data_IF_281850655468
#
_entry.id   IF_281850655468
#
_cell.length_a   1.000
_cell.length_b   1.000
_cell.length_c   1.000
_cell.angle_alpha   90.00
_cell.angle_beta   90.00
_cell.angle_gamma   90.00
#
_symmetry.space_group_name_H-M   'P 1'
#
loop_
_entity.id
_entity.type
_entity.pdbx_description
1 polymer ?
#
# COMPACT_ATOMS: atom_id res chain seq x y z
N UNK A 1 -2.53 2.84 -6.53
CA UNK A 1 -3.82 1.69 -7.26
C UNK A 1 -4.25 3.26 -8.23
N UNK A 2 -3.66 1.91 -9.66
CA UNK A 2 -4.33 2.54 -10.86
C UNK A 2 -5.67 3.52 -10.69
N UNK A 3 -6.61 3.06 -10.09
CA UNK A 3 -8.06 3.81 -9.58
C UNK A 3 -7.84 5.20 -9.40
N UNK A 4 -7.20 5.49 -8.96
CA UNK A 4 -6.81 7.09 -8.04
C UNK A 4 -5.84 7.80 -8.93
N UNK A 5 -5.23 7.45 -10.27
CA UNK A 5 -4.98 8.39 -11.30
C UNK A 5 -5.38 9.02 -12.03
N UNK A 6 -6.76 10.17 -11.61
CA UNK A 6 -7.17 10.61 -12.50
C UNK A 6 -6.74 11.94 -12.02
N UNK A 7 -6.59 12.86 -12.96
CA UNK A 7 -5.98 14.27 -12.52
C UNK A 7 -6.78 15.21 -11.74
N UNK A 8 -8.03 14.87 -11.54
CA UNK A 8 -8.98 15.79 -10.64
C UNK A 8 -8.28 15.39 -9.31
N UNK A 9 -8.31 14.25 -9.04
CA UNK A 9 -7.80 13.25 -7.79
C UNK A 9 -6.61 13.82 -7.30
N UNK A 10 -5.70 13.93 -7.96
CA UNK A 10 -4.38 14.50 -7.83
C UNK A 10 -4.15 15.93 -7.36
N UNK A 11 -5.14 16.49 -8.32
CA UNK A 11 -5.11 18.32 -7.47
C UNK A 11 -5.83 18.14 -6.66
N UNK A 12 -6.70 17.42 -5.91
CA UNK A 12 -7.46 17.56 -4.89
C UNK A 12 -6.58 16.71 -3.94
N UNK A 13 -6.18 15.78 -3.73
CA UNK A 13 -4.74 15.37 -2.87
C UNK A 13 -3.88 16.82 -2.27
N UNK A 14 -3.40 17.30 -3.46
CA UNK A 14 -2.12 18.16 -3.68
C UNK A 14 -2.80 19.57 -3.17
N UNK A 15 -4.64 19.42 -3.21
CA UNK A 15 -5.14 21.21 -2.90
C UNK A 15 -5.46 20.89 -0.73
N UNK A 16 -5.52 19.92 -0.64
CA UNK A 16 -5.50 19.32 0.90
C UNK A 16 -4.20 18.79 1.44
N UNK A 17 -2.49 19.14 0.79
CA UNK A 17 -1.31 19.02 1.21
C UNK A 17 -1.52 17.31 1.80
N UNK A 18 -1.96 16.67 1.25
CA UNK A 18 -1.85 15.30 1.06
C UNK A 18 -0.62 14.52 0.05
N UNK A 19 0.46 14.29 0.67
CA UNK A 19 1.40 13.53 -0.04
C UNK A 19 1.11 12.12 -1.09
N UNK A 20 1.60 11.99 -1.65
CA UNK A 20 1.24 10.56 -2.60
C UNK A 20 2.31 10.47 -3.65
N UNK A 21 2.24 8.97 -3.89
CA UNK A 21 2.77 8.40 -4.88
C UNK A 21 2.08 7.30 -5.34
N UNK A 22 1.83 7.68 -6.50
CA UNK A 22 0.60 6.90 -7.77
C UNK A 22 1.64 6.21 -9.29
N UNK A 23 1.12 5.37 -9.42
CA UNK A 23 1.60 4.80 -10.39
C UNK A 23 0.13 5.42 -11.60
N UNK A 24 1.50 5.68 -12.45
CA UNK A 24 1.09 6.34 -13.85
C UNK A 24 0.46 5.33 -14.95
N UNK A 25 -0.17 5.75 -16.25
CA UNK A 25 0.42 4.77 -17.54
C UNK A 25 1.13 5.46 -18.38
N UNK A 26 1.73 4.66 -18.87
CA UNK A 26 3.00 4.55 -20.02
C UNK A 26 2.61 5.85 -20.79
N UNK A 27 1.74 5.89 -21.43
CA UNK A 27 1.40 7.13 -22.39
C UNK A 27 0.28 8.39 -21.94
N UNK A 28 0.33 8.79 -20.33
CA UNK A 28 -0.28 9.58 -19.73
C UNK A 28 0.37 11.14 -20.62
N UNK A 29 -0.48 11.67 -20.77
CA UNK A 29 -0.33 12.83 -21.23
C UNK A 29 -0.44 13.51 -20.20
N UNK A 30 1.50 14.22 -20.54
CA UNK A 30 2.02 15.45 -19.82
C UNK A 30 2.65 16.83 -20.53
N UNK A 31 3.17 17.63 -19.57
CA UNK A 31 3.89 18.39 -20.42
C UNK A 31 5.03 18.75 -19.52
N UNK A 32 6.37 18.52 -20.03
CA UNK A 32 7.70 19.02 -18.81
C UNK A 32 8.01 20.13 -18.95
N UNK A 33 7.74 20.74 -17.86
CA UNK A 33 8.36 21.76 -17.20
C UNK A 33 9.94 21.70 -17.29
N UNK A 34 10.33 20.74 -16.05
CA UNK A 34 11.87 20.90 -15.79
C UNK A 34 12.78 19.58 -15.56
N UNK A 35 13.31 19.32 -16.43
CA UNK A 35 14.10 17.70 -15.90
C UNK A 35 15.20 17.95 -14.55
N UNK A 36 14.94 17.08 -14.16
CA UNK A 36 15.53 17.33 -12.56
C UNK A 36 17.01 16.26 -13.09
N UNK A 37 17.06 15.67 -13.86
CA UNK A 37 17.77 14.88 -13.96
C UNK A 37 18.89 14.95 -16.23
N UNK A 38 19.88 14.74 -15.93
CA UNK A 38 20.62 15.09 -17.90
C UNK A 38 19.54 14.21 -18.19
N UNK A 39 19.27 14.47 -19.50
CA UNK A 39 18.95 13.13 -20.58
C UNK A 39 20.27 12.28 -20.96
N UNK A 40 19.42 11.10 -21.48
CA UNK A 40 20.23 10.02 -21.68
C UNK A 40 20.77 9.12 -20.68
N UNK A 41 21.16 9.65 -19.65
CA UNK A 41 21.87 8.80 -18.68
C UNK A 41 20.97 8.23 -18.02
N UNK A 42 20.93 6.05 -18.24
CA UNK A 42 20.02 5.60 -16.72
C UNK A 42 21.07 5.72 -15.59
N UNK A 43 20.37 6.36 -15.11
CA UNK A 43 20.76 6.43 -13.60
C UNK A 43 20.80 5.33 -12.40
N UNK A 44 21.57 4.33 -11.90
CA UNK A 44 21.62 3.20 -10.96
C UNK A 44 20.99 3.65 -9.73
N UNK A 45 19.72 3.29 -9.23
CA UNK A 45 18.80 3.44 -8.11
C UNK A 45 18.62 2.49 -7.28
N UNK A 46 19.78 1.63 -7.12
CA UNK A 46 19.23 0.00 -6.94
C UNK A 46 18.88 -0.99 -7.72
N UNK A 47 17.60 -1.60 -7.34
CA UNK A 47 16.79 -2.28 -8.23
C UNK A 47 16.23 -1.92 -9.30
N UNK A 48 16.69 -0.71 -9.81
CA UNK A 48 15.96 0.11 -11.15
C UNK A 48 16.91 0.95 -11.55
N UNK A 49 16.77 1.25 -12.88
CA UNK A 49 17.02 2.09 -13.85
C UNK A 49 16.25 3.80 -13.60
N UNK A 50 16.85 4.44 -13.21
CA UNK A 50 16.14 5.68 -13.30
C UNK A 50 16.48 6.34 -15.09
N UNK A 51 15.08 6.47 -15.73
CA UNK A 51 15.33 6.98 -16.92
C UNK A 51 14.79 8.55 -16.98
N UNK A 52 13.81 8.73 -16.08
CA UNK A 52 13.52 10.05 -16.32
C UNK A 52 13.26 10.24 -14.88
N UNK A 53 13.00 11.40 -14.79
CA UNK A 53 13.03 12.49 -13.18
C UNK A 53 12.39 14.10 -13.89
N UNK A 54 11.17 14.40 -13.85
CA UNK A 54 11.01 15.66 -14.24
C UNK A 54 9.54 15.82 -13.65
N UNK A 55 9.78 17.69 -13.72
CA UNK A 55 8.71 18.25 -12.74
C UNK A 55 7.74 18.57 -14.34
N UNK A 56 6.49 18.00 -14.06
CA UNK A 56 5.47 17.93 -15.12
C UNK A 56 4.00 18.57 -14.47
N UNK A 57 3.36 19.34 -16.02
CA UNK A 57 2.16 20.20 -15.46
C UNK A 57 1.53 18.62 -16.75
N UNK A 58 -0.13 17.89 -15.52
CA UNK A 58 -0.62 17.20 -16.10
C UNK A 58 -2.46 18.07 -16.89
N UNK A 59 -2.50 17.34 -17.57
CA UNK A 59 -4.19 17.66 -18.05
C UNK A 59 -5.13 17.11 -17.60
N UNK A 60 -6.56 17.75 -17.58
CA UNK A 60 -7.71 17.16 -17.47
C UNK A 60 -8.60 17.06 -18.21
N UNK A 61 -9.69 15.95 -18.45
CA UNK A 61 -10.59 16.01 -19.69
C UNK A 61 -12.03 16.48 -18.82
N UNK A 62 -12.35 18.20 -19.49
CA UNK A 62 -13.75 18.33 -18.80
C UNK A 62 -14.59 17.66 -19.85
N UNK A 63 -15.71 16.73 -19.47
CA UNK A 63 -16.91 16.46 -20.72
C UNK A 63 -18.02 17.81 -20.95
N UNK A 64 -17.48 17.75 -22.76
CA UNK A 64 -18.58 18.57 -23.00
C UNK A 64 -19.49 17.74 -24.02
N UNK A 65 -20.80 18.02 -23.89
CA UNK A 65 -21.79 17.45 -25.06
C UNK A 65 -21.92 18.62 -25.79
N UNK A 66 -21.63 17.91 -27.49
CA UNK A 66 -22.19 18.60 -28.21
C UNK A 66 -24.18 19.04 -28.34
N UNK A 67 -24.97 19.88 -29.43
CA UNK A 67 -25.73 19.52 -29.40
C UNK A 67 -26.38 18.53 -29.76
N UNK A 68 -25.90 17.42 -30.46
CA UNK A 68 -26.42 15.66 -30.74
C UNK A 68 -26.13 14.79 -29.24
N UNK A 69 -25.66 15.26 -28.41
CA UNK A 69 -25.30 14.65 -26.95
C UNK A 69 -24.70 13.59 -26.75
N UNK A 70 -23.88 13.84 -28.20
CA UNK A 70 -22.29 12.93 -28.12
C UNK A 70 -21.51 13.81 -27.06
N UNK A 71 -20.49 13.34 -26.15
CA UNK A 71 -19.66 13.75 -25.23
C UNK A 71 -18.12 13.47 -25.50
N UNK A 72 -17.64 14.49 -25.77
CA UNK A 72 -16.39 14.96 -26.31
C UNK A 72 -15.85 15.49 -24.59
N UNK A 73 -14.01 15.60 -24.68
CA UNK A 73 -13.51 16.25 -23.37
C UNK A 73 -12.31 16.85 -24.08
N UNK A 74 -12.72 18.19 -23.50
CA UNK A 74 -12.08 19.19 -23.68
C UNK A 74 -11.13 19.20 -22.59
N UNK A 75 -9.67 19.31 -23.15
CA UNK A 75 -8.29 18.78 -22.29
C UNK A 75 -8.26 20.19 -22.00
N UNK A 76 -7.66 20.47 -20.85
CA UNK A 76 -7.30 21.26 -19.64
C UNK A 76 -6.45 21.09 -19.37
N UNK A 77 -5.13 22.27 -19.30
CA UNK A 77 -3.71 22.33 -18.80
C UNK A 77 -3.95 22.24 -17.00
N UNK A 78 -3.47 21.77 -16.15
CA UNK A 78 -3.83 22.04 -14.75
C UNK A 78 -2.61 22.77 -13.84
N UNK A 79 -2.59 23.91 -13.42
CA UNK A 79 -1.77 24.76 -13.33
C UNK A 79 -0.38 24.23 -11.89
N UNK A 80 -1.34 22.77 -11.17
CA UNK A 80 -0.44 22.53 -10.43
C UNK A 80 0.86 21.70 -11.08
N UNK A 81 1.65 21.49 -10.34
CA UNK A 81 2.80 21.01 -10.74
C UNK A 81 3.20 19.83 -10.18
N UNK A 82 3.47 18.67 -10.85
CA UNK A 82 3.57 17.81 -9.96
C UNK A 82 5.01 16.75 -10.57
N UNK A 83 5.47 15.85 -10.10
CA UNK A 83 6.82 15.21 -10.46
C UNK A 83 6.29 13.69 -11.15
N UNK A 84 7.08 13.45 -11.95
CA UNK A 84 7.36 12.61 -13.13
C UNK A 84 8.72 12.04 -12.85
N UNK A 85 8.46 10.26 -11.72
CA UNK A 85 9.78 9.97 -12.19
C UNK A 85 9.34 8.25 -12.82
N UNK A 86 10.01 8.05 -13.77
CA UNK A 86 10.22 6.62 -14.68
C UNK A 86 11.02 6.05 -14.16
N UNK A 87 10.67 4.46 -14.18
CA UNK A 87 11.76 3.54 -14.01
C UNK A 87 12.04 2.67 -14.64
N UNK A 88 13.09 1.50 -15.01
CA UNK A 88 13.13 0.33 -15.58
C UNK A 88 13.51 -0.75 -14.07
N UNK A 89 12.86 -1.80 -14.39
CA UNK A 89 12.87 -2.78 -13.16
C UNK A 89 14.34 -3.67 -13.76
N UNK A 90 15.44 -3.63 -13.24
CA UNK A 90 16.23 -4.49 -13.31
C UNK A 90 16.25 -5.81 -14.32
N UNK A 91 15.56 -6.87 -13.34
CA UNK A 91 15.27 -8.04 -13.45
C UNK A 91 14.06 -8.01 -14.60
N UNK A 92 13.87 -7.26 -15.33
CA UNK A 92 11.99 -7.10 -15.73
C UNK A 92 12.59 -5.91 -16.90
N UNK A 93 13.63 -5.40 -18.03
CA UNK A 93 13.97 -3.93 -18.35
C UNK A 93 13.27 -3.76 -19.77
N UNK A 94 11.73 -4.95 -19.79
CA UNK A 94 11.24 -4.53 -20.99
C UNK A 94 9.72 -3.36 -20.34
N UNK A 95 9.78 -3.24 -19.25
CA UNK A 95 8.58 -2.71 -18.63
C UNK A 95 9.27 -1.20 -17.63
N UNK A 96 8.29 -0.50 -18.40
CA UNK A 96 8.58 0.72 -17.70
C UNK A 96 8.08 1.24 -16.09
N UNK A 97 7.85 1.45 -15.35
CA UNK A 97 7.07 2.30 -14.34
C UNK A 97 7.57 3.42 -14.16
N UNK A 98 5.82 4.12 -14.43
CA UNK A 98 5.75 5.68 -14.37
C UNK A 98 4.99 5.98 -12.83
N UNK A 99 5.68 7.32 -12.39
CA UNK A 99 4.67 7.27 -11.13
C UNK A 99 5.04 8.67 -10.92
N UNK A 100 3.76 9.06 -10.52
CA UNK A 100 3.21 10.98 -10.21
C UNK A 100 3.17 10.72 -8.82
N UNK A 101 3.75 12.25 -8.46
CA UNK A 101 3.98 12.26 -6.77
C UNK A 101 3.90 14.01 -6.84
N UNK A 102 3.49 14.34 -6.20
CA UNK A 102 3.62 15.94 -5.46
C UNK A 102 4.22 16.41 -4.06
N UNK A 103 5.01 15.09 -3.83
CA UNK A 103 6.12 15.41 -3.07
C UNK A 103 7.83 15.36 -3.64
N UNK A 104 8.46 16.68 -3.65
CA UNK A 104 9.61 16.93 -4.59
C UNK A 104 10.49 16.36 -3.28
N UNK A 105 10.70 16.46 -1.94
CA UNK A 105 11.38 15.99 -1.49
C UNK A 105 11.86 14.44 -0.95
N UNK A 106 11.54 13.88 -2.15
CA UNK A 106 11.78 12.49 -2.35
C UNK A 106 12.72 11.70 -3.07
N UNK A 107 13.54 11.43 -3.19
CA UNK A 107 14.81 11.01 -3.63
C UNK A 107 13.93 10.12 -5.06
N UNK A 108 14.06 10.20 -5.98
CA UNK A 108 13.66 9.18 -7.45
C UNK A 108 13.41 7.29 -6.90
N UNK A 109 14.64 7.39 -5.96
CA UNK A 109 14.70 5.55 -5.07
C UNK A 109 13.67 5.69 -4.52
N UNK A 110 13.17 6.65 -3.40
CA UNK A 110 12.30 6.32 -2.58
C UNK A 110 10.60 6.72 -2.75
N UNK A 111 10.55 7.20 -4.19
CA UNK A 111 9.33 7.31 -4.80
C UNK A 111 9.22 6.10 -5.05
N UNK A 112 10.15 4.97 -5.96
CA UNK A 112 10.21 3.87 -5.97
C UNK A 112 9.73 2.30 -5.48
N UNK A 113 10.06 2.76 -4.59
CA UNK A 113 10.14 2.17 -3.01
C UNK A 113 8.89 2.22 -2.51
N UNK A 114 8.55 3.42 -2.09
CA UNK A 114 6.97 3.72 -1.54
C UNK A 114 6.04 2.89 -2.68
N UNK A 115 5.97 2.94 -3.65
CA UNK A 115 5.47 2.13 -4.25
C UNK A 115 5.16 0.89 -4.70
N UNK A 116 6.27 0.21 -3.99
CA UNK A 116 6.90 -0.83 -3.95
C UNK A 116 6.52 -1.49 -2.77
N UNK A 117 5.96 -0.65 -1.72
CA UNK A 117 5.46 -0.82 -0.60
C UNK A 117 3.43 -1.10 -0.45
N UNK A 118 3.25 -0.93 -1.34
CA UNK A 118 1.83 -0.97 -1.87
C UNK A 118 1.50 -2.46 -1.67
N UNK A 119 2.18 -3.42 -2.58
CA UNK A 119 2.30 -4.74 -2.70
C UNK A 119 2.18 -5.57 -1.05
N UNK A 120 3.01 -5.13 -0.08
CA UNK A 120 2.71 -5.56 1.31
C UNK A 120 1.78 -5.52 1.81
N UNK A 121 0.59 -4.28 1.44
CA UNK A 121 -0.53 -4.24 1.54
C UNK A 121 -1.40 -5.68 0.95
N UNK A 122 -1.16 -5.64 -0.30
CA UNK A 122 -2.37 -6.63 -0.44
C UNK A 122 -1.26 -8.10 -0.31
N UNK A 123 -0.15 -8.45 0.33
CA UNK A 123 0.13 -9.76 1.08
C UNK A 123 -0.42 -9.37 2.23
N UNK A 124 -0.90 -8.75 3.23
CA UNK A 124 -0.92 -8.43 4.65
C UNK A 124 -2.75 -8.63 4.82
N UNK A 125 -3.27 -8.54 3.18
CA UNK A 125 -5.16 -8.75 3.47
C UNK A 125 -4.91 -10.23 2.51
N UNK A 126 -4.15 -10.97 1.64
CA UNK A 126 -4.05 -12.32 1.85
C UNK A 126 -4.13 -13.28 2.75
N UNK A 127 -2.79 -12.49 3.69
CA UNK A 127 -2.54 -13.06 5.04
C UNK A 127 -3.83 -13.42 5.51
N UNK A 128 -4.46 -12.40 5.85
CA UNK A 128 -5.85 -12.37 6.75
C UNK A 128 -7.13 -13.42 6.28
N UNK A 129 -7.16 -12.79 5.31
CA UNK A 129 -8.28 -14.02 4.07
C UNK A 129 -7.64 -15.62 4.30
N UNK A 130 -6.36 -15.85 3.73
CA UNK A 130 -5.80 -17.33 4.25
C UNK A 130 -5.45 -17.98 4.80
N UNK A 131 -5.24 -17.20 5.89
CA UNK A 131 -4.43 -18.09 7.41
C UNK A 131 -5.51 -17.72 8.64
N UNK A 132 -6.14 -16.61 8.27
CA UNK A 132 -6.84 -15.88 9.48
C UNK A 132 -8.44 -16.73 9.32
N UNK A 133 -8.93 -17.41 8.13
CA UNK A 133 -10.24 -17.08 7.69
C UNK A 133 -11.01 -16.50 7.74
N UNK A 134 -10.85 -14.90 7.39
CA UNK A 134 -11.92 -13.67 7.74
C UNK A 134 -13.05 -14.28 6.50
N UNK A 135 -12.72 -14.97 5.69
CA UNK A 135 -14.02 -15.42 4.95
C UNK A 135 -15.12 -16.34 5.40
N UNK A 136 -14.85 -17.14 6.51
CA UNK A 136 -16.12 -17.73 7.09
C UNK A 136 -16.21 -16.38 8.14
N UNK A 137 -17.29 -15.56 7.86
CA UNK A 137 -18.01 -14.86 9.13
C UNK A 137 -18.93 -15.41 9.75
N UNK A 138 -18.65 -16.20 11.16
CA UNK A 138 -20.09 -16.84 11.93
C UNK A 138 -20.83 -15.94 12.33
N UNK A 139 -20.48 -14.82 12.21
CA UNK A 139 -22.33 -13.98 12.45
C UNK A 139 -22.73 -13.23 12.08
N UNK A 140 -24.13 -13.23 11.14
CA UNK A 140 -24.55 -12.73 10.08
C UNK A 140 -25.29 -11.23 10.75
N UNK A 141 -25.22 -10.83 11.70
CA UNK A 141 -25.85 -9.97 12.75
C UNK A 141 -24.40 -8.05 12.25
N UNK A 142 -24.63 -7.38 12.03
CA UNK A 142 -24.16 -5.74 12.21
C UNK A 142 -22.61 -6.14 13.29
N UNK A 143 -23.54 -6.36 14.71
CA UNK A 143 -22.34 -6.16 15.72
C UNK A 143 -21.23 -7.36 15.48
N UNK A 144 -21.99 -8.61 15.49
CA UNK A 144 -21.07 -9.49 15.63
C UNK A 144 -19.96 -9.73 14.45
N UNK A 145 -20.35 -9.01 13.17
CA UNK A 145 -19.13 -9.02 12.05
C UNK A 145 -18.01 -7.85 12.63
N UNK A 146 -18.57 -6.93 13.00
CA UNK A 146 -17.45 -5.88 13.58
C UNK A 146 -16.46 -6.35 15.07
N UNK A 147 -17.04 -7.29 15.39
CA UNK A 147 -16.45 -7.98 16.53
C UNK A 147 -15.27 -8.67 15.72
N UNK A 148 -15.87 -9.54 15.16
CA UNK A 148 -15.01 -10.85 14.57
C UNK A 148 -13.86 -9.79 13.51
N UNK A 149 -13.83 -8.54 12.80
CA UNK A 149 -13.42 -8.38 12.00
C UNK A 149 -12.72 -7.64 13.14
N UNK A 150 -12.09 -6.81 14.19
CA UNK A 150 -11.39 -6.48 15.03
C UNK A 150 -10.67 -7.79 16.21
N UNK A 151 -11.37 -8.73 16.43
CA UNK A 151 -10.73 -10.01 16.81
C UNK A 151 -9.75 -10.33 15.67
N UNK A 152 -9.92 -10.64 14.12
CA UNK A 152 -9.19 -11.02 13.55
C UNK A 152 -8.08 -9.75 13.28
N UNK A 153 -8.24 -8.76 13.34
CA UNK A 153 -7.09 -7.31 13.27
C UNK A 153 -6.18 -7.82 14.22
N UNK A 154 -6.89 -7.94 15.91
CA UNK A 154 -6.27 -7.97 16.59
C UNK A 154 -5.35 -9.29 16.59
N UNK A 155 -5.36 -10.01 16.15
CA UNK A 155 -4.72 -11.50 16.36
C UNK A 155 -3.75 -11.50 15.55
N UNK A 156 -3.98 -10.55 14.05
CA UNK A 156 -3.02 -10.23 12.82
C UNK A 156 -1.82 -9.34 13.29
N UNK A 157 -2.43 -8.53 14.30
CA UNK A 157 -1.41 -6.98 14.73
C UNK A 157 -0.27 -8.23 15.43
N UNK A 158 -0.46 -9.28 16.32
CA UNK A 158 -0.12 -9.83 17.22
C UNK A 158 1.03 -10.97 16.74
N UNK A 159 0.39 -11.75 15.61
CA UNK A 159 1.56 -12.03 14.56
C UNK A 159 2.60 -11.57 13.93
N UNK A 160 2.01 -10.43 13.51
CA UNK A 160 2.87 -9.59 12.64
C UNK A 160 3.90 -9.16 13.65
N UNK A 161 4.03 -8.46 14.88
CA UNK A 161 4.89 -8.17 16.14
C UNK A 161 6.11 -9.24 16.08
N UNK A 162 5.45 -10.76 16.52
CA UNK A 162 5.72 -11.97 16.54
C UNK A 162 6.92 -11.90 15.11
N UNK A 163 5.80 -12.11 14.00
CA UNK A 163 6.68 -12.24 12.99
C UNK A 163 7.80 -11.25 12.83
N UNK A 164 7.65 -10.00 13.28
CA UNK A 164 8.55 -9.39 13.01
C UNK A 164 10.48 -9.35 13.84
N UNK A 165 9.86 -9.59 15.14
CA UNK A 165 10.48 -9.65 16.40
C UNK A 165 11.58 -11.08 15.83
N UNK A 166 10.75 -12.26 15.41
CA UNK A 166 11.49 -13.96 15.31
C UNK A 166 12.44 -13.62 13.81
N UNK A 167 12.15 -12.84 12.63
CA UNK A 167 12.55 -12.76 11.46
C UNK A 167 11.80 -13.95 10.61
N UNK A 168 10.56 -14.30 10.76
CA UNK A 168 10.08 -15.44 10.27
C UNK A 168 9.49 -14.80 9.14
N UNK A 169 8.60 -15.42 8.40
CA UNK A 169 7.42 -15.94 7.13
C UNK A 169 5.97 -15.95 7.87
N UNK A 170 5.36 -15.26 7.23
CA UNK A 170 3.51 -15.42 8.00
C UNK A 170 3.44 -16.63 8.54
N UNK A 171 3.32 -17.95 7.76
CA UNK A 171 2.92 -18.74 7.91
C UNK A 171 3.66 -19.75 8.64
N UNK A 172 5.13 -18.95 8.96
CA UNK A 172 5.74 -19.76 10.20
C UNK A 172 5.41 -18.83 11.58
N UNK A 173 5.00 -17.89 11.56
CA UNK A 173 5.10 -16.83 12.40
C UNK A 173 3.52 -17.17 13.08
N UNK A 174 2.45 -17.51 12.01
CA UNK A 174 1.19 -17.95 12.96
C UNK A 174 1.24 -19.41 13.92
N UNK A 175 1.63 -20.23 12.79
CA UNK A 175 1.75 -21.50 13.32
C UNK A 175 2.94 -21.95 15.04
N UNK A 176 4.14 -21.26 15.07
CA UNK A 176 4.88 -20.94 16.42
C UNK A 176 3.83 -19.94 16.99
N UNK A 177 3.77 -18.72 16.78
CA UNK A 177 2.69 -17.90 17.27
C UNK A 177 1.50 -18.82 18.40
N UNK A 178 0.97 -19.85 17.68
CA UNK A 178 -0.51 -20.13 18.30
C UNK A 178 0.24 -21.72 19.40
N UNK A 179 1.47 -21.99 18.43
CA UNK A 179 2.10 -22.99 19.93
C UNK A 179 2.18 -22.72 21.20
N UNK A 180 2.98 -21.50 21.20
CA UNK A 180 3.84 -20.68 22.36
C UNK A 180 2.55 -20.51 23.24
N UNK A 181 1.28 -19.93 22.37
CA UNK A 181 0.38 -19.29 23.11
C UNK A 181 -0.27 -20.05 23.62
N UNK A 182 -0.33 -21.69 23.32
CA UNK A 182 -1.22 -22.59 23.91
C UNK A 182 -0.84 -23.28 24.92
N UNK A 183 1.14 -23.05 24.93
CA UNK A 183 1.86 -23.42 26.01
C UNK A 183 1.30 -22.49 27.51
N UNK A 184 1.93 -21.25 27.04
CA UNK A 184 1.62 -19.90 27.94
C UNK A 184 0.03 -20.34 28.95
N UNK A 185 -1.04 -20.68 27.83
CA UNK A 185 -2.04 -20.78 28.45
C UNK A 185 -2.64 -21.33 29.46
N UNK A 186 -1.80 -23.38 29.09
CA UNK A 186 -1.39 -23.94 29.70
C UNK A 186 -0.61 -24.21 31.13
N UNK A 187 0.33 -23.36 30.87
CA UNK A 187 1.14 -23.42 32.06
C UNK A 187 -0.05 -22.54 33.19
N UNK A 188 -0.59 -20.72 32.73
CA UNK A 188 -1.29 -20.20 33.46
C UNK A 188 -2.28 -21.09 34.16
N UNK A 189 -3.17 -21.55 33.40
CA UNK A 189 -4.07 -22.38 34.19
C UNK A 189 -3.63 -23.56 34.81
N UNK A 190 -2.21 -24.33 35.01
CA UNK A 190 -1.68 -24.82 35.83
C UNK A 190 -1.52 -23.85 37.04
N UNK A 191 -0.72 -23.14 36.74
CA UNK A 191 -0.61 -21.76 38.43
C UNK A 191 -1.72 -21.66 39.34
N UNK A 192 -2.74 -21.22 37.54
CA UNK A 192 -4.10 -20.84 38.97
C UNK A 192 -4.70 -21.82 39.43
N UNK A 193 -4.95 -23.49 38.83
CA UNK A 193 -5.18 -24.31 39.78
C UNK A 193 -4.50 -25.03 40.88
N UNK A 194 -3.72 -24.52 41.20
CA UNK A 194 -2.19 -24.55 42.43
C UNK A 194 -2.55 -23.81 43.42
N UNK A 195 -2.60 -22.74 43.09
CA UNK A 195 -2.94 -21.45 43.78
C UNK A 195 -4.43 -21.38 44.52
N UNK A 196 -5.54 -22.06 43.73
CA UNK A 196 -6.79 -22.57 44.34
C UNK A 196 -6.73 -23.53 45.11
N UNK A 197 -5.89 -24.55 44.93
CA UNK A 197 -5.64 -25.85 45.60
C UNK A 197 -5.09 -25.09 47.17
N UNK A 198 -4.40 -24.90 46.85
CA UNK A 198 -3.53 -24.21 47.97
C UNK A 198 -4.43 -23.26 49.23
N UNK A 199 -5.52 -22.39 48.83
CA UNK A 199 -6.30 -21.71 49.15
C UNK A 199 -7.12 -22.27 50.25
N UNK A 200 -7.36 -23.66 49.38
CA UNK A 200 -8.40 -24.75 50.02
C UNK A 200 -8.08 -25.27 51.00
N UNK A 201 -6.53 -25.50 51.40
CA UNK A 201 -5.90 -26.01 52.24
C UNK A 201 -5.55 -25.38 53.43
N UNK A 202 -6.07 -24.06 53.28
CA UNK A 202 -6.02 -23.17 54.61
C UNK A 202 -6.91 -22.91 54.97
#
# INVERSE_FOLDING_TARGET
DRGLQSTRTMKTFDQKNVKFVIRAKENRKHEDVESLIKENQDLDIGDNWLIKDSIINLYTGTPIKNKRGNIHYREEKVENLFRLVVVKNKAKPEKEFWFITNDFDLTAKEVADYYRRRWDIEVFFRFIKQELNVSHLVSLSKNGMEVMIYMTLIAAMLILIYKKANNLGYKTAKRRFVLELRELITAIMIILKMHFLFLQML
#
